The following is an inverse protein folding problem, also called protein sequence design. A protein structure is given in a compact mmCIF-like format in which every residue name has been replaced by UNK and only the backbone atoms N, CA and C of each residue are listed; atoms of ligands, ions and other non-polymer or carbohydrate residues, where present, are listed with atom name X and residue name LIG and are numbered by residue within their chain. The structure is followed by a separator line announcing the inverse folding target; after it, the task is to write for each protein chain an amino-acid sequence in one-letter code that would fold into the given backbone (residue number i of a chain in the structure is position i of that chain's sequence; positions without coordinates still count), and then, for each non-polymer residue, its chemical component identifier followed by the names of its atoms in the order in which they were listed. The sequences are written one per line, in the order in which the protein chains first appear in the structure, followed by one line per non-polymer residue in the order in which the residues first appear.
data_IF_710444730948
#
_entry.id   IF_710444730948
#
_cell.length_a   1.000
_cell.length_b   1.000
_cell.length_c   1.000
_cell.angle_alpha   90.00
_cell.angle_beta   90.00
_cell.angle_gamma   90.00
#
_symmetry.space_group_name_H-M   'P 1'
#
loop_
_entity.id
_entity.type
_entity.pdbx_description
1 polymer ?
#
# COMPACT_ATOMS: atom_id res chain seq x y z
N UNK A 1 -12.38 -16.36 -14.40
CA UNK A 1 -12.72 -15.19 -13.72
C UNK A 1 -12.43 -14.95 -11.92
N UNK A 2 -10.59 -14.58 -11.47
CA UNK A 2 -10.29 -15.33 -9.95
C UNK A 2 -11.16 -14.23 -9.34
N UNK A 3 -11.79 -14.54 -8.39
CA UNK A 3 -12.62 -13.65 -7.17
C UNK A 3 -11.70 -13.28 -6.19
N UNK A 4 -10.70 -13.85 -5.85
CA UNK A 4 -9.86 -13.49 -4.49
C UNK A 4 -8.58 -12.93 -5.69
N UNK A 5 -7.60 -12.15 -4.55
CA UNK A 5 -6.31 -11.25 -4.90
C UNK A 5 -5.94 -10.25 -4.40
N UNK A 6 -5.08 -9.41 -4.80
CA UNK A 6 -4.67 -8.73 -4.36
C UNK A 6 -4.24 -7.35 -5.32
N UNK A 7 -4.53 -6.25 -5.08
CA UNK A 7 -4.19 -5.15 -5.72
C UNK A 7 -3.15 -4.16 -4.90
N UNK A 8 -2.96 -3.15 -6.26
CA UNK A 8 -2.11 -1.81 -5.33
C UNK A 8 -2.74 -1.05 -5.98
N UNK A 9 -2.90 -0.21 -4.81
CA UNK A 9 -3.17 1.48 -5.06
C UNK A 9 -2.20 2.33 -5.15
N UNK A 10 -1.79 3.64 -5.85
CA UNK A 10 -0.87 4.34 -5.43
C UNK A 10 -1.59 5.34 -4.91
N UNK A 11 -0.73 5.94 -3.65
CA UNK A 11 -0.89 6.82 -2.35
C UNK A 11 -0.14 7.96 -2.29
N UNK A 12 1.30 8.08 -3.44
CA UNK A 12 1.85 9.11 -3.07
C UNK A 12 2.63 9.06 -4.28
N UNK A 13 2.90 10.41 -4.69
CA UNK A 13 4.18 10.74 -5.87
C UNK A 13 4.85 11.86 -5.72
N UNK A 14 5.22 11.75 -4.90
CA UNK A 14 6.44 12.70 -5.05
C UNK A 14 8.05 12.89 -5.67
N UNK A 15 8.02 13.88 -5.76
CA UNK A 15 9.94 14.15 -6.32
C UNK A 15 10.91 14.24 -5.10
N UNK A 16 12.10 13.62 -5.12
CA UNK A 16 12.96 13.87 -4.36
C UNK A 16 14.17 14.14 -4.77
N UNK A 17 14.73 15.33 -4.02
CA UNK A 17 15.84 16.01 -4.08
C UNK A 17 17.31 15.42 -4.55
N UNK A 18 17.66 14.32 -4.35
CA UNK A 18 18.42 13.54 -4.21
C UNK A 18 18.96 12.87 -5.61
N UNK A 19 20.32 12.91 -5.83
CA UNK A 19 21.03 12.43 -7.05
C UNK A 19 20.09 10.62 -7.42
N UNK A 20 20.24 10.83 -8.74
CA UNK A 20 20.27 9.19 -9.49
C UNK A 20 21.32 8.29 -9.26
N UNK A 21 21.43 7.15 -8.73
CA UNK A 21 22.42 6.08 -8.38
C UNK A 21 23.22 5.70 -9.62
N UNK A 22 22.42 5.73 -10.73
CA UNK A 22 22.81 5.37 -12.17
C UNK A 22 23.33 6.59 -13.41
N UNK A 23 22.46 7.70 -13.31
CA UNK A 23 23.23 8.49 -14.09
C UNK A 23 23.48 9.74 -13.14
N UNK A 24 23.80 10.08 -12.36
CA UNK A 24 24.19 10.90 -11.12
C UNK A 24 23.46 12.58 -11.83
N UNK A 25 22.20 12.34 -12.33
CA UNK A 25 21.24 13.64 -12.64
C UNK A 25 20.71 14.09 -11.30
N UNK A 26 20.46 15.38 -10.92
CA UNK A 26 20.01 15.89 -9.95
C UNK A 26 18.63 16.28 -9.77
N UNK A 27 17.65 15.86 -8.82
CA UNK A 27 16.66 16.56 -8.76
C UNK A 27 15.47 16.04 -10.00
N UNK A 28 16.01 14.54 -10.20
CA UNK A 28 14.98 14.02 -11.72
C UNK A 28 14.71 12.30 -11.01
N UNK A 29 14.92 12.35 -9.89
CA UNK A 29 13.95 11.56 -8.78
C UNK A 29 12.32 11.38 -8.31
N UNK A 30 11.56 10.48 -8.79
CA UNK A 30 10.10 10.56 -8.22
C UNK A 30 10.00 9.20 -7.43
N UNK A 31 9.88 9.34 -6.36
CA UNK A 31 9.29 7.91 -5.42
C UNK A 31 7.97 8.21 -5.55
N UNK A 32 7.46 6.62 -5.61
CA UNK A 32 6.35 6.56 -5.59
C UNK A 32 5.76 5.38 -4.49
N UNK A 33 4.39 5.71 -3.40
CA UNK A 33 4.08 4.66 -2.88
C UNK A 33 2.91 4.06 -2.86
N UNK A 34 2.67 2.50 -2.81
CA UNK A 34 2.12 2.28 -3.04
C UNK A 34 1.18 0.85 -2.25
N UNK A 35 -0.06 1.10 -1.77
CA UNK A 35 -0.48 0.28 -0.51
C UNK A 35 -1.16 -1.02 -1.77
N UNK A 36 -0.46 -2.37 -0.84
CA UNK A 36 -1.05 -3.41 -1.83
C UNK A 36 -2.12 -3.84 -0.40
N UNK A 37 -3.87 -4.32 -0.93
CA UNK A 37 -4.59 -5.12 -0.02
C UNK A 37 -5.09 -6.01 -0.94
N UNK A 38 -5.39 -6.96 0.02
CA UNK A 38 -6.26 -7.89 -0.28
C UNK A 38 -7.90 -7.88 -0.68
N UNK A 39 -8.22 -8.10 -1.12
CA UNK A 39 -9.62 -8.45 -1.90
C UNK A 39 -10.01 -9.62 -2.03
N UNK A 40 -11.57 -10.19 -2.07
CA UNK A 40 -12.39 -11.01 -1.84
C UNK A 40 -13.80 -11.01 -3.09
N UNK A 41 -14.06 -11.15 -3.84
CA UNK A 41 -14.89 -10.95 -4.56
C UNK A 41 -15.41 -9.14 -4.72
N UNK A 42 -14.34 -8.73 -5.19
CA UNK A 42 -13.81 -7.16 -5.44
C UNK A 42 -13.87 -6.57 -4.10
N UNK A 43 -14.49 -6.85 -3.04
CA UNK A 43 -14.43 -6.06 -1.57
C UNK A 43 -13.13 -6.07 -1.10
N UNK A 44 -12.50 -5.01 -1.00
CA UNK A 44 -11.03 -5.14 0.02
C UNK A 44 -11.36 -5.10 1.39
N UNK A 45 -10.56 -6.61 1.53
CA UNK A 45 -11.09 -7.04 3.09
C UNK A 45 -9.67 -6.76 4.12
N UNK A 46 -8.46 -6.59 3.96
CA UNK A 46 -7.30 -5.97 4.81
C UNK A 46 -5.73 -5.62 3.84
N UNK A 47 -5.44 -4.33 4.35
CA UNK A 47 -4.27 -3.82 3.89
C UNK A 47 -3.10 -5.27 3.69
N UNK A 48 -2.35 -5.51 3.10
CA UNK A 48 -1.38 -6.25 3.16
C UNK A 48 0.05 -5.33 3.25
N UNK A 49 0.00 -4.61 3.06
CA UNK A 49 1.41 -3.63 2.87
C UNK A 49 1.70 -2.57 2.25
N UNK A 50 2.61 -1.66 2.45
CA UNK A 50 3.17 -0.58 1.55
C UNK A 50 4.70 -1.04 0.90
N UNK A 51 4.18 -0.82 -0.42
CA UNK A 51 5.54 -1.03 -1.39
C UNK A 51 5.56 0.28 -2.12
N UNK A 52 6.82 0.52 -2.51
CA UNK A 52 7.46 1.54 -3.70
C UNK A 52 8.68 1.07 -4.53
N UNK A 53 8.07 2.26 -5.38
CA UNK A 53 9.23 2.50 -6.43
C UNK A 53 9.89 3.95 -6.69
N UNK A 54 11.25 4.08 -6.83
CA UNK A 54 11.66 5.09 -7.12
C UNK A 54 11.80 5.28 -9.02
N UNK A 55 11.60 6.39 -9.59
CA UNK A 55 11.82 6.49 -11.20
C UNK A 55 12.48 7.52 -11.27
N UNK A 56 13.21 7.45 -11.85
CA UNK A 56 14.20 9.00 -12.56
C UNK A 56 13.33 9.11 -13.94
N UNK A 57 13.23 10.20 -13.83
CA UNK A 57 12.69 11.08 -14.91
C UNK A 57 13.80 11.10 -16.59
N UNK A 58 14.91 11.09 -16.41
CA UNK A 58 16.11 11.15 -17.21
C UNK A 58 16.41 9.72 -17.69
N UNK A 59 17.34 9.12 -17.22
CA UNK A 59 17.18 7.64 -17.28
C UNK A 59 16.43 6.65 -17.35
N UNK A 60 15.13 7.18 -16.83
CA UNK A 60 14.06 5.94 -16.80
C UNK A 60 14.30 4.44 -16.02
N UNK A 61 15.29 5.30 -15.15
CA UNK A 61 15.41 3.57 -14.27
C UNK A 61 14.68 3.79 -13.31
N UNK A 62 14.34 2.58 -12.86
CA UNK A 62 12.93 1.99 -11.99
C UNK A 62 14.13 1.29 -10.71
N UNK A 63 13.98 2.03 -9.59
CA UNK A 63 14.20 1.14 -8.17
C UNK A 63 13.08 0.74 -7.27
N UNK A 64 13.18 -0.44 -7.14
CA UNK A 64 12.52 -1.38 -5.45
C UNK A 64 12.99 -0.24 -4.59
N UNK A 65 11.93 -0.83 -3.45
CA UNK A 65 12.02 -0.27 -1.85
C UNK A 65 13.93 -0.90 -2.11
N UNK A 66 13.93 -2.66 -2.02
CA UNK A 66 15.14 -3.35 -1.44
C UNK A 66 16.32 -2.72 -2.43
N UNK A 67 15.88 -1.93 -3.28
CA UNK A 67 17.22 -1.62 -4.66
C UNK A 67 17.83 -0.46 -4.03
N UNK A 68 17.08 0.47 -3.76
CA UNK A 68 17.34 1.93 -3.35
C UNK A 68 18.64 2.00 -2.59
N UNK A 69 19.37 3.21 -2.85
CA UNK A 69 20.45 3.52 -1.61
C UNK A 69 20.12 3.83 -0.54
N UNK A 70 20.76 4.16 0.37
CA UNK A 70 20.15 4.20 2.26
C UNK A 70 19.67 6.03 2.13
N UNK A 71 20.40 6.63 1.50
CA UNK A 71 20.13 7.95 1.35
C UNK A 71 18.61 8.02 0.25
N UNK A 72 18.23 7.82 -0.70
CA UNK A 72 17.26 7.61 -1.40
C UNK A 72 15.94 6.85 -0.60
N UNK A 73 16.37 5.55 0.16
CA UNK A 73 15.47 4.73 0.88
C UNK A 73 15.03 5.64 2.30
N UNK A 74 15.43 6.40 3.24
CA UNK A 74 15.48 7.59 3.87
C UNK A 74 14.06 8.29 3.20
N UNK A 75 14.57 9.11 2.20
CA UNK A 75 13.34 10.00 1.06
C UNK A 75 12.41 9.11 1.19
N UNK A 76 12.64 8.18 0.69
CA UNK A 76 11.26 6.92 0.24
C UNK A 76 10.28 6.50 1.59
N UNK A 77 11.14 6.17 2.98
CA UNK A 77 10.42 6.13 4.18
C UNK A 77 9.92 7.54 4.38
N UNK A 78 10.13 8.47 4.65
CA UNK A 78 9.31 9.59 4.74
C UNK A 78 8.08 9.61 4.22
N UNK A 79 8.06 9.94 2.78
CA UNK A 79 7.08 9.47 1.83
C UNK A 79 6.32 8.62 1.90
N UNK A 80 6.33 7.44 2.66
CA UNK A 80 6.09 6.31 2.80
C UNK A 80 5.42 6.44 4.35
N UNK A 81 5.85 6.91 5.37
CA UNK A 81 5.08 7.51 6.82
C UNK A 81 3.88 8.23 6.73
N UNK A 82 4.11 9.16 5.65
CA UNK A 82 2.71 10.14 5.53
C UNK A 82 1.89 9.66 4.57
N UNK A 83 2.28 9.03 3.40
CA UNK A 83 1.25 8.30 2.91
C UNK A 83 -0.03 7.01 3.39
N UNK A 84 -0.75 7.88 3.70
CA UNK A 84 -2.11 7.43 5.16
C UNK A 84 -2.90 6.31 4.02
N UNK A 85 -3.20 5.08 5.21
CA UNK A 85 -3.69 4.01 4.40
C UNK A 85 -4.98 4.09 4.09
N UNK A 86 -5.41 4.14 2.88
CA UNK A 86 -7.02 4.04 3.19
C UNK A 86 -8.03 3.59 3.73
N UNK A 87 -8.91 4.11 4.69
CA UNK A 87 -9.64 3.08 5.21
C UNK A 87 -11.02 2.50 4.93
N UNK A 88 -11.03 2.39 3.89
CA UNK A 88 -11.72 1.37 2.67
C UNK A 88 -11.16 0.22 2.92
N UNK A 89 -9.56 0.53 2.75
CA UNK A 89 -9.26 -1.02 2.60
C UNK A 89 -9.70 -2.00 4.30
N UNK A 90 -10.48 -1.59 4.55
CA UNK A 90 -10.93 -2.36 5.62
C UNK A 90 -12.52 -2.84 6.08
N UNK A 91 -12.83 -2.92 4.93
CA UNK A 91 -14.30 -3.22 4.70
C UNK A 91 -14.91 -4.70 5.05
N UNK A 92 -14.33 -5.26 4.56
CA UNK A 92 -14.35 -7.01 4.22
C UNK A 92 -14.33 -7.42 6.09
N UNK A 93 -13.31 -6.93 7.06
CA UNK A 93 -12.96 -7.21 8.01
C UNK A 93 -14.08 -6.55 8.89
N UNK A 94 -14.56 -5.63 8.67
CA UNK A 94 -15.73 -4.96 9.29
C UNK A 94 -16.84 -5.71 9.10
N UNK A 95 -17.38 -5.88 7.72
CA UNK A 95 -18.50 -6.91 7.88
C UNK A 95 -17.76 -8.05 7.94
N UNK A 96 -17.01 -8.54 8.34
CA UNK A 96 -16.58 -9.84 8.96
C UNK A 96 -17.10 -9.81 10.62
N UNK A 97 -16.55 -8.86 11.25
CA UNK A 97 -16.28 -8.84 12.51
C UNK A 97 -18.27 -8.05 12.83
N UNK A 98 -19.38 -7.63 12.11
CA UNK A 98 -20.66 -7.67 12.08
C UNK A 98 -21.11 -8.76 11.91
N UNK A 99 -21.01 -9.86 11.08
CA UNK A 99 -21.77 -11.09 11.11
C UNK A 99 -21.24 -12.02 12.76
N UNK A 100 -19.88 -12.03 12.60
CA UNK A 100 -19.61 -12.78 13.77
C UNK A 100 -20.47 -12.16 15.17
N UNK A 101 -20.57 -10.64 15.31
CA UNK A 101 -21.33 -10.30 16.51
C UNK A 101 -22.51 -10.67 16.50
N UNK A 102 -23.39 -10.57 15.11
CA UNK A 102 -24.92 -11.28 14.91
C UNK A 102 -25.45 -12.89 15.56
N UNK A 103 -23.78 -13.33 14.65
CA UNK A 103 -23.86 -14.96 15.06
C UNK A 103 -24.18 -14.63 16.84
N UNK A 104 -23.27 -14.31 17.35
CA UNK A 104 -23.21 -14.79 18.62
C UNK A 104 -24.22 -14.27 19.44
N UNK A 105 -24.92 -12.40 19.09
CA UNK A 105 -26.34 -12.64 19.81
C UNK A 105 -27.20 -13.29 19.25
N UNK A 106 -27.59 -14.13 18.55
CA UNK A 106 -28.56 -15.03 17.83
C UNK A 106 -28.23 -16.14 18.85
N UNK A 107 -27.45 -16.98 18.83
CA UNK A 107 -26.79 -18.05 19.76
C UNK A 107 -27.15 -18.12 21.22
N UNK A 108 -26.84 -16.62 21.86
CA UNK A 108 -27.09 -16.69 23.35
C UNK A 108 -28.91 -16.46 23.65
N UNK A 109 -29.76 -16.13 22.58
CA UNK A 109 -30.81 -16.30 22.18
C UNK A 109 -31.92 -17.33 22.45
N UNK A 110 -31.09 -18.78 22.17
CA UNK A 110 -31.64 -20.04 22.16
C UNK A 110 -31.73 -20.53 23.51
N UNK A 111 -31.39 -19.93 24.57
CA UNK A 111 -31.58 -20.68 26.02
C UNK A 111 -32.61 -20.25 26.07
N UNK A 112 -33.63 -20.12 25.74
CA UNK A 112 -35.85 -20.01 26.63
C UNK A 112 -36.03 -21.11 26.09
#
# INVERSE_FOLDING_TARGET
MIIYGWKSIQLSREPVAESCPHCQNYNTLTVYVFQKYAHVFWIPFFPIGKTGASQCAHCKQVLKSKQMPPTLRLAYDNVATQAKTPYWTFVGVAILAVVIVIGMLASGGHSE
#
